data_IF_225338559332
#
_entry.id   IF_225338559332
#
_cell.length_a   1.000
_cell.length_b   1.000
_cell.length_c   1.000
_cell.angle_alpha   90.00
_cell.angle_beta   90.00
_cell.angle_gamma   90.00
#
_symmetry.space_group_name_H-M   'P 1'
#
loop_
_entity.id
_entity.type
_entity.pdbx_description
1 polymer ?
#
# COMPACT_ATOMS: atom_id res chain seq x y z
N UNK A 1 -10.36 3.00 13.23
CA UNK A 1 -10.20 3.63 11.87
C UNK A 1 -11.01 3.19 10.60
N UNK A 2 -11.67 3.74 9.64
CA UNK A 2 -12.40 3.07 9.10
C UNK A 2 -11.46 2.96 7.63
N UNK A 3 -11.36 2.37 6.73
CA UNK A 3 -11.08 1.94 5.61
C UNK A 3 -11.99 2.67 4.19
N UNK A 4 -11.48 2.54 2.86
CA UNK A 4 -12.28 2.80 2.02
C UNK A 4 -12.03 1.85 0.69
N UNK A 5 -12.36 1.41 0.21
CA UNK A 5 -12.23 1.11 -1.64
C UNK A 5 -12.39 2.40 -2.00
N UNK A 6 -11.11 2.61 -3.24
CA UNK A 6 -11.09 3.79 -4.14
C UNK A 6 -11.34 3.49 -5.18
N UNK A 7 -11.87 4.50 -5.99
CA UNK A 7 -12.35 4.60 -7.15
C UNK A 7 -11.42 3.57 -8.26
N UNK A 8 -10.02 3.44 -8.06
CA UNK A 8 -9.18 2.69 -8.83
C UNK A 8 -9.07 1.59 -8.52
N UNK A 9 -9.74 0.88 -7.35
CA UNK A 9 -9.74 -0.64 -7.03
C UNK A 9 -10.11 -1.46 -8.51
N UNK A 10 -9.52 -2.46 -8.42
CA UNK A 10 -9.73 -3.81 -9.77
C UNK A 10 -11.04 -4.21 -9.39
N UNK A 11 -11.67 -4.96 -10.48
CA UNK A 11 -12.75 -5.57 -10.35
C UNK A 11 -12.56 -6.78 -9.45
N UNK A 12 -13.72 -8.04 -8.78
CA UNK A 12 -13.38 -8.31 -8.22
C UNK A 12 -13.07 -9.67 -8.43
N UNK A 13 -12.52 -9.74 -9.73
CA UNK A 13 -11.85 -10.73 -9.97
C UNK A 13 -10.58 -11.50 -9.75
N UNK A 14 -9.95 -10.51 -8.81
CA UNK A 14 -8.37 -10.27 -7.98
C UNK A 14 -8.63 -11.37 -6.57
N UNK A 15 -8.08 -11.98 -6.09
CA UNK A 15 -8.31 -12.71 -4.85
C UNK A 15 -8.47 -11.75 -3.65
N UNK A 16 -7.36 -11.00 -3.41
CA UNK A 16 -7.54 -9.64 -2.48
C UNK A 16 -7.78 -8.50 -2.80
N UNK A 17 -9.25 -7.73 -2.12
CA UNK A 17 -9.48 -6.42 -2.58
C UNK A 17 -8.48 -5.08 -2.28
N UNK A 18 -8.25 -4.17 -2.86
CA UNK A 18 -7.37 -3.00 -2.30
C UNK A 18 -8.13 -2.02 -1.82
N UNK A 19 -7.68 -1.66 -0.65
CA UNK A 19 -8.15 -1.06 0.53
C UNK A 19 -7.36 0.18 0.85
N UNK A 20 -7.27 1.74 1.22
CA UNK A 20 -6.41 1.89 1.86
C UNK A 20 -6.84 2.76 3.16
N UNK A 21 -5.87 2.71 4.00
CA UNK A 21 -6.49 3.74 5.65
C UNK A 21 -6.31 5.66 5.29
N UNK A 22 -7.64 6.10 5.61
CA UNK A 22 -7.89 7.54 4.81
C UNK A 22 -6.69 8.22 4.53
N UNK A 23 -5.59 8.28 5.52
CA UNK A 23 -4.51 9.55 5.06
C UNK A 23 -3.69 9.17 3.83
N UNK A 24 -3.80 7.44 3.58
CA UNK A 24 -3.02 7.10 2.74
C UNK A 24 -3.76 7.10 1.03
N UNK A 25 -5.44 7.51 1.22
CA UNK A 25 -5.84 7.57 0.25
C UNK A 25 -5.60 8.87 -0.03
N UNK A 26 -5.78 9.62 0.68
CA UNK A 26 -5.45 11.20 0.46
C UNK A 26 -3.87 11.40 -0.27
N UNK A 27 -3.31 10.50 -0.04
CA UNK A 27 -1.66 10.86 -0.30
C UNK A 27 -2.00 9.95 -1.87
N UNK A 28 -2.85 8.75 -2.51
CA UNK A 28 -2.94 8.28 -3.48
C UNK A 28 -3.32 9.09 -4.35
N UNK A 29 -4.44 10.06 -3.62
CA UNK A 29 -5.38 10.97 -4.59
C UNK A 29 -4.45 12.35 -5.16
N UNK A 30 -3.51 12.78 -4.80
CA UNK A 30 -2.60 13.88 -4.85
C UNK A 30 -1.45 13.03 -5.84
N UNK A 31 -0.68 11.88 -6.09
CA UNK A 31 -0.27 11.73 -6.63
C UNK A 31 -0.41 11.72 -8.57
N UNK A 32 0.83 12.31 -9.00
CA UNK A 32 0.35 12.70 -10.41
C UNK A 32 0.54 11.43 -11.30
N UNK A 33 -0.29 11.29 -12.31
CA UNK A 33 -0.90 10.35 -12.94
C UNK A 33 0.52 9.00 -13.72
N UNK A 34 1.84 10.25 -13.78
CA UNK A 34 2.49 9.67 -14.32
C UNK A 34 3.71 8.80 -12.82
N UNK A 35 3.03 8.61 -12.18
CA UNK A 35 3.04 8.22 -10.31
C UNK A 35 1.74 6.97 -10.28
N UNK A 36 1.06 7.55 -10.42
CA UNK A 36 -0.50 6.63 -10.24
C UNK A 36 0.04 5.46 -11.31
N UNK A 37 -0.54 5.51 -12.65
CA UNK A 37 0.07 4.30 -13.39
C UNK A 37 0.64 3.18 -13.07
N UNK A 38 1.98 3.50 -12.55
CA UNK A 38 3.15 2.14 -12.80
C UNK A 38 2.78 1.73 -11.33
N UNK A 39 2.05 2.71 -10.37
CA UNK A 39 1.89 2.21 -8.99
C UNK A 39 0.47 1.25 -9.12
N UNK A 40 -0.25 1.67 -9.55
CA UNK A 40 -1.33 0.71 -10.16
C UNK A 40 -1.12 -0.44 -10.67
N UNK A 41 -0.27 -0.26 -11.50
CA UNK A 41 -0.18 -1.55 -11.90
C UNK A 41 0.54 -2.98 -10.88
N UNK A 42 1.43 -2.42 -10.36
CA UNK A 42 2.21 -3.41 -9.31
C UNK A 42 1.17 -3.58 -8.35
N UNK A 43 0.68 -2.53 -7.99
CA UNK A 43 -1.26 -2.41 -7.03
C UNK A 43 -1.79 -4.11 -7.20
N UNK A 44 -1.92 -4.11 -8.25
CA UNK A 44 -2.53 -5.37 -9.12
C UNK A 44 -1.82 -6.46 -9.03
N UNK A 45 -0.95 -6.54 -9.37
CA UNK A 45 0.07 -7.88 -8.80
C UNK A 45 0.24 -8.01 -7.80
N UNK A 46 0.45 -7.28 -6.22
CA UNK A 46 -0.16 -7.80 -5.14
C UNK A 46 -1.24 -8.28 -4.69
N UNK A 47 -2.34 -7.95 -5.72
CA UNK A 47 -3.72 -8.63 -5.02
C UNK A 47 -3.31 -10.13 -5.32
N UNK A 48 -3.05 -10.06 -6.39
CA UNK A 48 -2.72 -11.84 -6.48
C UNK A 48 -2.09 -12.44 -5.88
N UNK A 49 -1.15 -11.72 -5.58
CA UNK A 49 0.07 -12.33 -4.00
C UNK A 49 0.35 -11.91 -3.71
N UNK A 50 -0.02 -10.91 -2.19
CA UNK A 50 1.08 -9.97 -1.42
C UNK A 50 1.41 -10.22 -0.55
N UNK A 51 2.36 -11.79 -0.41
CA UNK A 51 3.60 -11.88 0.49
C UNK A 51 4.37 -12.37 -0.41
N UNK A 52 4.88 -11.17 -1.07
CA UNK A 52 5.80 -11.47 -2.02
C UNK A 52 7.20 -11.33 -1.23
N UNK A 53 8.48 -12.87 -1.36
CA UNK A 53 9.63 -12.82 -0.21
C UNK A 53 10.63 -11.54 -0.85
N UNK A 54 11.18 -11.16 0.21
CA UNK A 54 11.87 -10.29 0.12
C UNK A 54 11.20 -8.75 0.60
N UNK A 55 10.26 -9.00 -0.02
CA UNK A 55 9.57 -7.39 0.30
C UNK A 55 9.02 -7.11 1.55
N UNK A 56 8.98 -8.18 2.54
CA UNK A 56 8.12 -7.98 4.12
C UNK A 56 9.67 -7.04 4.88
N UNK A 57 8.59 -6.08 6.03
CA UNK A 57 9.49 -5.60 6.69
C UNK A 57 9.49 -5.95 8.06
N UNK A 58 10.75 -5.78 8.62
CA UNK A 58 11.08 -6.68 9.69
C UNK A 58 10.90 -4.98 10.45
N UNK A 59 10.86 -5.89 12.31
CA UNK A 59 10.95 -4.99 13.17
C UNK A 59 9.53 -4.47 13.36
N UNK A 60 8.82 -3.07 13.61
CA UNK A 60 7.42 -2.45 14.11
C UNK A 60 6.33 -2.67 13.22
N UNK A 61 7.44 -2.54 11.91
CA UNK A 61 6.71 -3.31 10.30
C UNK A 61 6.34 -4.58 10.07
N UNK A 62 6.71 -5.58 10.58
CA UNK A 62 6.35 -6.92 10.63
C UNK A 62 5.03 -7.51 10.49
N UNK A 63 5.01 -7.72 8.90
CA UNK A 63 3.29 -8.34 8.30
C UNK A 63 3.21 -7.20 7.37
N UNK A 64 4.42 -5.98 7.10
CA UNK A 64 3.97 -5.38 6.22
C UNK A 64 5.06 -5.37 5.06
N UNK A 65 4.55 -4.78 3.73
CA UNK A 65 5.34 -4.72 2.78
C UNK A 65 5.23 -4.25 1.66
N UNK A 66 6.08 -3.81 1.61
CA UNK A 66 6.79 -2.54 0.39
C UNK A 66 6.67 -2.74 -0.72
N UNK A 67 6.55 -1.82 -1.96
CA UNK A 67 6.54 -1.71 -3.25
C UNK A 67 7.40 -0.86 -3.44
N UNK A 68 8.40 -0.84 -4.21
CA UNK A 68 9.56 0.11 -5.02
C UNK A 68 9.14 0.60 -6.24
N UNK A 69 8.59 1.48 -6.13
CA UNK A 69 8.67 2.50 -7.69
C UNK A 69 10.02 3.40 -7.92
N UNK A 70 11.13 2.99 -7.79
CA UNK A 70 12.45 3.32 -7.84
C UNK A 70 12.47 4.25 -8.98
N UNK A 71 11.99 4.77 -9.79
CA UNK A 71 12.07 5.58 -10.95
C UNK A 71 11.77 7.06 -10.52
N UNK A 72 10.19 7.06 -10.06
CA UNK A 72 9.84 8.06 -9.36
C UNK A 72 10.00 8.30 -7.64
N UNK A 73 10.83 7.57 -7.00
CA UNK A 73 10.89 7.80 -5.98
C UNK A 73 10.12 6.95 -4.90
N UNK A 74 8.83 6.53 -4.99
CA UNK A 74 8.00 6.80 -4.29
C UNK A 74 8.10 4.83 -3.61
N UNK A 75 7.79 4.67 -2.49
CA UNK A 75 7.34 3.84 -1.46
C UNK A 75 6.33 3.40 -0.87
N UNK A 76 4.94 2.69 -1.64
CA UNK A 76 3.79 2.38 -0.65
C UNK A 76 4.54 1.40 0.06
N UNK A 77 3.68 1.17 0.95
CA UNK A 77 3.51 0.16 2.75
C UNK A 77 2.02 -0.34 2.55
N UNK A 78 1.96 -1.54 2.29
CA UNK A 78 0.47 -1.99 2.92
C UNK A 78 0.72 -3.09 3.87
N UNK A 79 -0.38 -3.73 4.37
CA UNK A 79 -0.89 -4.98 5.23
C UNK A 79 -1.56 -5.83 4.48
N UNK A 80 -1.43 -6.99 4.85
CA UNK A 80 -2.54 -8.10 4.21
C UNK A 80 -3.45 -8.43 6.07
N UNK A 81 -5.01 -8.07 5.07
CA UNK A 81 -5.79 -8.46 6.29
C UNK A 81 -6.12 -9.94 5.83
N UNK A 82 -5.60 -10.89 6.35
CA UNK A 82 -6.55 -12.09 5.79
C UNK A 82 -7.60 -12.58 5.76
N UNK A 83 -8.16 -12.91 6.86
CA UNK A 83 -9.81 -12.82 7.31
C UNK A 83 -10.73 -12.04 6.57
N UNK A 84 -10.35 -10.92 5.64
CA UNK A 84 -11.26 -9.98 4.99
C UNK A 84 -10.85 -10.22 3.32
N UNK A 85 -9.57 -10.78 3.09
CA UNK A 85 -8.67 -10.63 1.93
C UNK A 85 -8.85 -9.18 1.55
N UNK A 86 -8.09 -8.42 2.15
CA UNK A 86 -7.67 -7.39 1.78
C UNK A 86 -6.34 -6.58 2.01
N UNK A 87 -5.81 -6.36 0.32
CA UNK A 87 -4.76 -5.69 0.95
C UNK A 87 -4.84 -3.76 1.32
N UNK A 88 -4.34 -3.68 2.67
CA UNK A 88 -4.66 -2.59 2.71
C UNK A 88 -3.37 -1.68 2.85
N UNK A 89 -2.99 -0.56 2.15
CA UNK A 89 -2.18 0.85 2.14
C UNK A 89 -2.77 1.36 3.06
N UNK A 90 -1.61 1.18 4.16
CA UNK A 90 -0.91 1.99 5.05
C UNK A 90 -0.50 3.26 4.59
N UNK A 91 0.22 3.62 3.48
CA UNK A 91 1.57 4.87 3.52
C UNK A 91 1.63 4.77 1.68
N UNK A 92 1.25 5.97 1.23
CA UNK A 92 1.97 6.21 -0.20
C UNK A 92 2.76 7.58 -0.37
N UNK A 93 4.15 7.48 0.19
CA UNK A 93 5.23 8.36 0.14
C UNK A 93 6.01 8.35 -0.35
N UNK A 94 6.69 9.46 -0.09
CA UNK A 94 8.67 9.64 -0.93
C UNK A 94 9.31 8.44 0.00
N UNK A 95 10.21 7.73 -0.92
CA UNK A 95 10.97 6.45 0.19
C UNK A 95 11.75 7.88 0.67
N UNK A 96 12.69 8.64 0.47
CA UNK A 96 13.29 9.54 1.23
C UNK A 96 12.93 9.93 2.80
N UNK A 97 13.99 10.08 3.49
CA UNK A 97 14.07 9.82 5.16
C UNK A 97 12.78 9.01 6.07
N UNK A 98 12.77 7.86 5.28
CA UNK A 98 11.84 6.72 5.56
C UNK A 98 10.48 7.46 6.15
N UNK A 99 10.01 8.40 5.27
CA UNK A 99 8.78 9.26 5.42
C UNK A 99 7.83 7.51 5.23
N UNK A 100 7.53 7.39 4.51
CA UNK A 100 6.17 6.04 3.75
C UNK A 100 6.73 5.35 5.57
N UNK A 101 7.72 4.81 6.23
CA UNK A 101 7.70 3.78 7.13
C UNK A 101 7.34 4.45 8.41
N UNK A 102 7.55 5.48 8.50
CA UNK A 102 7.31 6.36 9.99
C UNK A 102 5.59 6.53 9.93
N UNK A 103 5.10 7.00 8.75
CA UNK A 103 3.48 6.87 8.55
C UNK A 103 3.00 5.29 8.50
N UNK A 104 3.99 4.82 7.89
CA UNK A 104 2.69 3.05 8.00
C UNK A 104 2.60 2.61 9.34
N UNK A 105 4.01 3.06 10.31
CA UNK A 105 3.85 2.50 11.48
C UNK A 105 3.17 3.24 12.42
N UNK A 106 3.16 4.32 12.63
CA UNK A 106 1.91 5.14 12.58
C UNK A 106 0.36 4.68 12.50
N UNK A 107 0.15 4.87 11.46
CA UNK A 107 -1.05 4.25 11.05
C UNK A 107 -1.55 3.04 11.52
N UNK A 108 -0.50 1.89 11.49
CA UNK A 108 -0.89 0.57 11.81
C UNK A 108 -0.98 0.39 13.65
N UNK A 109 -0.23 1.51 14.45
CA UNK A 109 -0.38 1.29 15.68
C UNK A 109 -1.85 2.22 15.59
N UNK A 110 -2.59 2.82 15.44
CA UNK A 110 -3.75 3.26 15.35
C UNK A 110 -5.25 2.50 15.19
N UNK A 111 -4.59 1.03 14.54
CA UNK A 111 -6.13 0.11 14.14
C UNK A 111 -5.97 -0.09 15.35
#
# INVERSE_FOLDING_TARGET
MTTSETPDSPPARYKYRLKFVPPALEEWKNLDGSVKEPLRKLLRKRLENPRVPGAELMGPLRGCYKIRLRKQGYRPIYTVEEDALVVLVLAVDHREDSAAYQSARERLRRM
#
